data_IF_640926522771
#
_entry.id   IF_640926522771
#
_cell.length_a   1.000
_cell.length_b   1.000
_cell.length_c   1.000
_cell.angle_alpha   90.00
_cell.angle_beta   90.00
_cell.angle_gamma   90.00
#
_symmetry.space_group_name_H-M   'P 1'
#
loop_
_entity.id
_entity.type
_entity.pdbx_description
1 polymer ?
#
# COMPACT_ATOMS: atom_id res chain seq x y z
N UNK A 1 -13.80 2.89 -15.66
CA UNK A 1 -13.52 4.07 -14.33
C UNK A 1 -12.53 4.99 -16.01
N UNK A 2 -13.29 6.31 -15.54
CA UNK A 2 -12.49 7.34 -15.94
C UNK A 2 -11.29 7.97 -15.35
N UNK A 3 -10.07 8.13 -15.52
CA UNK A 3 -8.85 8.17 -15.10
C UNK A 3 -9.80 9.85 -14.96
N UNK A 4 -8.77 9.98 -13.04
CA UNK A 4 -9.36 11.51 -12.77
C UNK A 4 -7.76 12.00 -12.58
N UNK A 5 -7.58 13.44 -13.15
CA UNK A 5 -5.67 13.80 -13.02
C UNK A 5 -6.07 14.05 -11.61
N UNK A 6 -4.88 13.46 -11.02
CA UNK A 6 -4.36 13.63 -9.74
C UNK A 6 -3.99 15.33 -9.27
N UNK A 7 -4.37 16.39 -9.50
CA UNK A 7 -3.50 17.82 -9.50
C UNK A 7 -3.31 18.20 -8.11
N UNK A 8 -3.98 17.13 -6.94
CA UNK A 8 -2.94 18.03 -5.58
C UNK A 8 -1.49 17.33 -5.30
N UNK A 9 -1.18 16.19 -6.61
CA UNK A 9 0.00 15.35 -6.84
C UNK A 9 1.54 16.90 -7.05
N UNK A 10 0.30 17.86 -7.98
CA UNK A 10 1.37 18.62 -8.46
C UNK A 10 1.86 19.81 -7.16
N UNK A 11 0.84 19.93 -6.29
CA UNK A 11 1.50 21.08 -5.19
C UNK A 11 2.26 20.04 -3.88
N UNK A 12 2.37 18.68 -4.17
CA UNK A 12 3.31 18.17 -3.53
C UNK A 12 4.73 17.83 -3.30
N UNK A 13 4.87 18.59 -4.67
CA UNK A 13 6.93 18.47 -5.28
C UNK A 13 7.38 19.45 -4.33
N UNK A 14 8.30 19.43 -3.82
CA UNK A 14 9.13 19.79 -2.40
C UNK A 14 10.56 20.07 -3.58
N UNK A 15 11.39 21.15 -3.43
CA UNK A 15 12.96 21.02 -3.77
C UNK A 15 13.21 20.16 -2.96
N UNK A 16 14.56 19.65 -3.84
CA UNK A 16 15.33 19.00 -3.59
C UNK A 16 14.86 17.15 -3.38
N UNK A 17 13.55 17.23 -3.65
CA UNK A 17 12.88 15.77 -3.39
C UNK A 17 12.37 15.00 -4.90
N UNK A 18 13.24 13.53 -4.84
CA UNK A 18 12.64 13.31 -6.07
C UNK A 18 11.42 12.71 -6.01
N UNK A 19 10.11 13.30 -6.70
CA UNK A 19 8.83 12.82 -6.64
C UNK A 19 8.67 11.64 -8.21
N UNK A 20 8.12 11.03 -7.67
CA UNK A 20 6.91 9.68 -8.54
C UNK A 20 6.35 8.89 -8.31
N UNK A 21 5.34 8.46 -9.26
CA UNK A 21 4.43 7.82 -9.23
C UNK A 21 4.78 6.47 -9.44
N UNK A 22 3.80 5.33 -8.39
CA UNK A 22 4.33 4.26 -8.61
C UNK A 22 2.49 3.19 -8.16
N UNK A 23 2.07 2.42 -9.54
CA UNK A 23 1.12 1.97 -9.41
C UNK A 23 1.23 0.67 -9.73
N UNK A 24 0.91 -0.02 -8.73
CA UNK A 24 0.80 -2.02 -9.30
C UNK A 24 -0.96 -2.21 -8.43
N UNK A 25 -2.09 -2.55 -9.61
CA UNK A 25 -3.21 -2.87 -9.65
C UNK A 25 -3.79 -1.63 -8.87
N UNK A 26 -4.56 -1.56 -7.92
CA UNK A 26 -5.30 -0.70 -7.49
C UNK A 26 -4.62 0.45 -6.35
N UNK A 27 -3.07 -0.41 -6.20
CA UNK A 27 -2.48 0.55 -5.02
C UNK A 27 -1.61 1.47 -6.10
N UNK A 28 -1.84 3.01 -5.38
CA UNK A 28 -1.47 3.90 -6.31
C UNK A 28 -0.97 4.80 -5.36
N UNK A 29 0.58 5.04 -5.44
CA UNK A 29 1.21 5.59 -4.33
C UNK A 29 1.84 7.10 -5.46
N UNK A 30 1.89 8.39 -4.67
CA UNK A 30 2.91 9.28 -4.90
C UNK A 30 4.06 9.23 -3.61
N UNK A 31 5.55 8.89 -4.42
CA UNK A 31 6.79 9.36 -3.69
C UNK A 31 7.41 9.73 -3.67
N UNK A 32 7.32 11.30 -2.63
CA UNK A 32 8.86 11.75 -2.71
C UNK A 32 9.48 11.61 -1.77
N UNK A 33 10.94 11.61 -2.19
CA UNK A 33 12.17 10.92 -1.08
C UNK A 33 13.26 12.18 -1.48
N UNK A 34 14.58 11.74 -1.10
CA UNK A 34 15.58 12.46 -0.75
C UNK A 34 16.50 11.31 -2.11
N UNK A 35 16.05 10.71 -2.24
CA UNK A 35 16.74 9.68 -3.78
C UNK A 35 15.24 8.72 -4.09
N UNK A 36 15.83 8.25 -5.30
CA UNK A 36 15.10 7.69 -6.24
C UNK A 36 14.88 5.68 -5.88
N UNK A 37 13.58 5.89 -5.05
CA UNK A 37 13.53 4.88 -4.38
C UNK A 37 12.26 3.65 -5.32
N UNK A 38 12.19 3.80 -6.41
CA UNK A 38 11.28 2.94 -7.33
C UNK A 38 11.47 1.52 -7.39
N UNK A 39 12.70 1.01 -7.25
CA UNK A 39 11.95 -0.08 -7.33
C UNK A 39 11.98 -1.12 -5.68
N UNK A 40 12.91 -0.66 -4.69
CA UNK A 40 12.80 -0.52 -3.24
C UNK A 40 10.96 -0.24 -2.63
N UNK A 41 10.51 0.51 -3.34
CA UNK A 41 8.71 1.23 -3.61
C UNK A 41 7.95 -0.58 -4.39
N UNK A 42 8.65 -0.71 -5.50
CA UNK A 42 7.61 -1.84 -6.18
C UNK A 42 7.69 -3.01 -5.40
N UNK A 43 9.02 -3.05 -4.75
CA UNK A 43 8.99 -4.65 -4.30
C UNK A 43 7.86 -4.67 -2.96
N UNK A 44 8.32 -3.73 -2.27
CA UNK A 44 7.19 -3.22 -1.05
C UNK A 44 5.62 -3.87 -1.25
N UNK A 45 5.85 -3.17 -2.22
CA UNK A 45 4.47 -3.15 -2.74
C UNK A 45 3.80 -4.05 -3.33
N UNK A 46 4.32 -5.03 -4.52
CA UNK A 46 3.95 -6.38 -4.73
C UNK A 46 3.90 -7.58 -3.48
N UNK A 47 5.00 -7.04 -2.62
CA UNK A 47 5.14 -8.34 -1.40
C UNK A 47 4.28 -7.72 -0.83
N UNK A 48 3.56 -6.89 0.03
CA UNK A 48 2.56 -6.37 0.73
C UNK A 48 1.30 -6.76 -0.10
N UNK A 49 0.93 -6.51 -0.81
CA UNK A 49 -0.11 -7.39 -1.82
C UNK A 49 -0.43 -8.64 -1.67
N UNK A 50 0.53 -9.49 -1.98
CA UNK A 50 0.70 -10.74 -2.31
C UNK A 50 0.41 -11.53 -0.39
N UNK A 51 0.86 -10.59 0.81
CA UNK A 51 0.67 -11.37 1.53
C UNK A 51 -0.69 -11.22 1.97
N UNK A 52 -1.37 -9.62 1.86
CA UNK A 52 -2.18 -9.88 2.40
C UNK A 52 -3.79 -10.30 1.61
N UNK A 53 -3.30 -10.61 -0.02
CA UNK A 53 -4.24 -11.28 -0.77
C UNK A 53 -3.92 -12.80 -0.08
N UNK A 54 -3.12 -13.57 0.22
CA UNK A 54 -2.96 -15.14 0.78
C UNK A 54 -3.35 -15.04 2.28
N UNK A 55 -3.25 -14.12 3.05
CA UNK A 55 -4.02 -13.96 4.38
C UNK A 55 -5.64 -13.96 4.39
N UNK A 56 -5.60 -12.78 3.11
CA UNK A 56 -7.47 -13.14 2.88
C UNK A 56 -8.03 -14.49 2.45
N UNK A 57 -7.54 -15.17 1.53
CA UNK A 57 -7.78 -16.70 1.25
C UNK A 57 -8.03 -17.31 2.55
N UNK A 58 -7.12 -17.68 3.73
CA UNK A 58 -7.77 -18.46 4.49
C UNK A 58 -8.56 -17.73 5.81
N UNK A 59 -8.49 -16.17 5.87
CA UNK A 59 -9.50 -15.37 6.55
C UNK A 59 -10.47 -14.70 5.67
N UNK A 60 -11.52 -15.15 5.09
CA UNK A 60 -12.21 -14.10 4.24
C UNK A 60 -13.12 -13.00 4.75
N UNK A 61 -13.18 -13.36 6.25
CA UNK A 61 -13.39 -12.06 7.12
C UNK A 61 -12.41 -10.58 7.17
N UNK A 62 -11.34 -10.96 6.91
CA UNK A 62 -10.40 -10.02 6.87
C UNK A 62 -10.96 -8.82 5.59
N UNK A 63 -11.18 -9.26 4.54
CA UNK A 63 -11.26 -8.41 3.87
C UNK A 63 -12.50 -7.70 3.68
N UNK A 64 -13.42 -7.83 4.88
CA UNK A 64 -15.30 -7.56 4.72
C UNK A 64 -15.67 -7.26 5.82
N UNK A 65 -14.89 -7.00 7.23
CA UNK A 65 -15.41 -7.26 8.33
C UNK A 65 -15.22 -5.22 8.39
N UNK A 66 -16.58 -4.83 8.99
CA UNK A 66 -16.97 -3.49 9.35
C UNK A 66 -16.33 -2.80 11.47
N UNK A 67 -16.20 -4.14 11.89
CA UNK A 67 -15.75 -4.54 13.07
C UNK A 67 -14.34 -5.00 13.11
N UNK A 68 -13.60 -4.41 14.50
CA UNK A 68 -12.25 -5.40 14.47
C UNK A 68 -12.10 -6.67 14.73
N UNK A 69 -11.45 -7.61 14.43
CA UNK A 69 -11.18 -8.92 14.05
C UNK A 69 -10.05 -9.16 15.38
N UNK A 70 -10.26 -10.53 15.41
CA UNK A 70 -9.53 -11.26 17.00
C UNK A 70 -7.61 -10.63 16.54
N UNK A 71 -7.00 -10.46 17.28
CA UNK A 71 -5.43 -10.45 16.83
C UNK A 71 -4.92 -12.24 16.63
N UNK A 72 -4.19 -11.95 15.22
CA UNK A 72 -3.77 -13.33 15.16
C UNK A 72 -2.30 -13.04 14.85
N UNK A 73 -1.88 -13.19 16.64
CA UNK A 73 -0.33 -13.70 16.36
C UNK A 73 0.74 -13.98 15.36
N UNK A 74 0.28 -15.15 14.44
CA UNK A 74 1.27 -15.44 13.86
C UNK A 74 0.63 -15.30 12.35
N UNK A 75 -0.26 -14.22 12.39
CA UNK A 75 0.00 -13.72 11.32
C UNK A 75 1.56 -12.96 10.79
N UNK A 76 1.65 -12.60 9.38
CA UNK A 76 2.87 -11.33 8.86
C UNK A 76 2.48 -10.39 9.57
N UNK A 77 3.96 -9.21 10.01
CA UNK A 77 3.39 -8.43 10.25
C UNK A 77 2.64 -7.03 9.54
N UNK A 78 2.71 -7.09 8.48
CA UNK A 78 1.80 -6.30 7.81
C UNK A 78 0.31 -6.53 7.91
N UNK A 79 -0.53 -7.61 8.35
CA UNK A 79 -1.77 -8.19 8.92
C UNK A 79 -1.93 -7.70 10.23
N UNK A 80 -1.17 -8.48 11.52
CA UNK A 80 -0.65 -7.63 12.34
C UNK A 80 -0.69 -6.13 12.55
N UNK A 81 -0.16 -5.52 11.86
CA UNK A 81 -0.15 -3.89 12.11
C UNK A 81 -1.61 -3.38 11.26
N UNK A 82 -2.53 -4.39 10.64
CA UNK A 82 -3.66 -4.21 10.53
C UNK A 82 -5.05 -4.51 11.20
N UNK A 83 -4.70 -5.33 11.92
CA UNK A 83 -5.54 -5.63 13.05
C UNK A 83 -5.72 -5.15 14.29
N UNK A 84 -4.66 -4.11 14.81
CA UNK A 84 -4.53 -3.21 15.53
C UNK A 84 -5.15 -2.01 15.46
#
# INVERSE_FOLDING_TARGET
MNYEERSYRKYSQTEGLNSFNLTVKETDLFISASKKLRQEALDAVVQSRFIIKQYIKSHPEFATSLIPLPLDKHAPDIIQKMLQ
#
